data_IF_055401693581
#
_entry.id   IF_055401693581
#
_cell.length_a   1.000
_cell.length_b   1.000
_cell.length_c   1.000
_cell.angle_alpha   90.00
_cell.angle_beta   90.00
_cell.angle_gamma   90.00
#
_symmetry.space_group_name_H-M   'P 1'
#
loop_
_entity.id
_entity.type
_entity.pdbx_description
1 polymer ?
#
# COMPACT_ATOMS: atom_id res chain seq x y z
N UNK A 1 5.42 4.45 3.52
CA UNK A 1 4.25 4.31 4.67
C UNK A 1 3.25 4.74 3.90
N UNK A 2 1.56 4.04 3.83
CA UNK A 2 0.27 4.12 3.54
C UNK A 2 -0.80 4.71 4.52
N UNK A 3 -1.83 5.95 4.40
CA UNK A 3 -2.69 6.09 5.19
C UNK A 3 -3.61 5.84 4.54
N UNK A 4 -4.63 5.71 5.79
CA UNK A 4 -6.04 5.07 5.49
C UNK A 4 -6.65 5.51 6.67
N UNK A 5 -8.20 6.03 6.25
CA UNK A 5 -8.98 6.77 7.21
C UNK A 5 -9.69 5.83 8.08
N UNK A 6 -9.86 4.54 7.99
CA UNK A 6 -9.88 3.67 8.87
C UNK A 6 -9.63 2.15 9.53
N UNK A 7 -9.49 1.92 10.73
CA UNK A 7 -8.73 0.58 11.19
C UNK A 7 -9.41 -0.65 10.02
N UNK A 8 -10.64 -0.69 9.77
CA UNK A 8 -11.36 -1.69 8.68
C UNK A 8 -10.71 -1.35 7.55
N UNK A 9 -10.26 -0.60 7.13
CA UNK A 9 -9.64 -0.36 5.70
C UNK A 9 -8.10 -0.72 5.83
N UNK A 10 -7.39 -0.21 6.88
CA UNK A 10 -6.41 -0.52 7.32
C UNK A 10 -6.08 -2.36 7.31
N UNK A 11 -7.12 -3.32 7.68
CA UNK A 11 -7.21 -4.14 7.67
C UNK A 11 -7.23 -5.02 6.42
N UNK A 12 -7.83 -4.30 5.59
CA UNK A 12 -8.32 -4.60 3.89
C UNK A 12 -7.19 -4.35 3.09
N UNK A 13 -6.63 -3.30 3.02
CA UNK A 13 -5.55 -3.02 2.39
C UNK A 13 -4.30 -3.87 2.92
N UNK A 14 -3.91 -4.09 4.15
CA UNK A 14 -2.98 -5.13 4.47
C UNK A 14 -3.09 -6.68 3.44
N UNK A 15 -4.54 -7.24 4.05
CA UNK A 15 -4.80 -8.30 3.09
C UNK A 15 -4.68 -8.16 1.85
N UNK A 16 -5.17 -7.26 1.15
CA UNK A 16 -5.15 -7.31 -0.14
C UNK A 16 -3.63 -7.15 -0.61
N UNK A 17 -2.74 -6.26 -0.10
CA UNK A 17 -1.27 -6.54 -0.28
C UNK A 17 -0.49 -7.98 -0.09
N UNK A 18 -0.92 -8.91 0.68
CA UNK A 18 -0.42 -10.32 1.28
C UNK A 18 -1.14 -11.08 0.00
N UNK A 19 -2.08 -10.81 -0.84
CA UNK A 19 -2.56 -11.15 -2.08
C UNK A 19 -1.81 -11.16 -3.25
N UNK A 20 -0.79 -10.16 -3.07
CA UNK A 20 -0.15 -9.81 -4.34
C UNK A 20 1.49 -10.28 -3.65
N UNK A 21 1.63 -10.77 -3.41
CA UNK A 21 2.97 -11.34 -2.32
C UNK A 21 3.36 -9.84 -2.09
N UNK A 22 2.77 -8.85 -1.31
CA UNK A 22 3.60 -7.84 -0.54
C UNK A 22 3.29 -7.97 1.00
N UNK A 23 4.55 -7.94 1.82
CA UNK A 23 4.58 -7.83 3.23
C UNK A 23 4.16 -6.12 3.50
N UNK A 24 3.08 -6.07 4.16
CA UNK A 24 2.47 -5.19 4.81
C UNK A 24 1.92 -5.12 6.62
N UNK A 25 1.96 -4.25 7.25
CA UNK A 25 1.72 -4.21 8.79
C UNK A 25 0.87 -2.96 8.86
N UNK A 26 -0.35 -3.62 9.25
CA UNK A 26 -1.35 -2.61 10.00
C UNK A 26 -1.01 -2.03 11.10
N UNK A 27 -1.65 -0.51 11.50
CA UNK A 27 -0.89 0.39 12.22
C UNK A 27 -2.36 1.31 12.69
N UNK A 28 -3.49 0.52 13.78
CA UNK A 28 -4.47 1.16 14.02
C UNK A 28 -4.74 1.53 15.29
N UNK A 29 -5.67 2.24 15.62
CA UNK A 29 -5.78 2.21 17.39
C UNK A 29 -6.64 1.43 17.91
N UNK A 30 -7.46 0.03 16.97
CA UNK A 30 -7.57 -1.02 17.80
C UNK A 30 -6.63 -2.29 17.94
N UNK A 31 -5.68 -1.78 18.12
CA UNK A 31 -4.59 -2.79 17.81
C UNK A 31 -3.69 -2.53 19.78
N UNK A 32 -3.82 -3.87 20.41
CA UNK A 32 -2.96 -3.66 21.77
C UNK A 32 -1.66 -3.01 21.19
N UNK A 33 -1.25 -2.46 22.70
CA UNK A 33 -0.18 -1.63 23.13
C UNK A 33 1.10 -2.47 22.15
N UNK A 34 1.15 -3.91 22.88
CA UNK A 34 2.20 -4.30 22.49
C UNK A 34 2.74 -4.79 21.27
N UNK A 35 1.37 -4.90 20.68
CA UNK A 35 1.37 -5.53 18.93
C UNK A 35 1.69 -4.22 18.50
N UNK A 36 1.58 -2.96 18.45
CA UNK A 36 1.72 -1.51 17.95
C UNK A 36 3.16 -1.64 18.71
N UNK A 37 3.70 -1.56 19.08
CA UNK A 37 5.12 -1.44 19.60
C UNK A 37 6.07 -2.48 18.55
N UNK A 38 5.26 -3.86 18.59
CA UNK A 38 5.96 -5.05 18.21
C UNK A 38 6.16 -4.74 16.42
N UNK A 39 4.89 -3.75 15.93
CA UNK A 39 4.80 -3.27 14.18
C UNK A 39 6.14 -2.51 13.73
N UNK A 40 5.98 -1.45 15.24
CA UNK A 40 6.53 0.10 14.65
C UNK A 40 8.13 -0.80 15.03
N UNK A 41 8.60 -2.19 15.65
CA UNK A 41 9.84 -1.90 16.12
C UNK A 41 10.54 -2.81 14.15
N UNK A 42 9.59 -3.53 13.93
CA UNK A 42 9.72 -4.27 12.69
C UNK A 42 9.70 -3.71 11.29
N UNK A 43 9.07 -2.23 11.58
CA UNK A 43 8.96 -1.59 10.54
C UNK A 43 10.86 -0.26 10.50
N UNK A 44 10.69 0.02 11.73
CA UNK A 44 12.35 0.63 11.96
C UNK A 44 13.35 -0.25 11.73
N UNK A 45 13.38 -1.80 12.14
CA UNK A 45 14.38 -2.71 11.41
C UNK A 45 14.58 -2.56 9.87
N UNK A 46 13.19 -2.79 8.90
CA UNK A 46 13.32 -2.21 7.75
C UNK A 46 13.04 -4.43 7.09
N UNK A 47 12.88 -4.62 8.37
CA UNK A 47 11.82 -6.21 8.29
C UNK A 47 10.61 -6.38 7.79
N UNK A 48 9.95 -5.14 7.89
CA UNK A 48 8.61 -4.70 6.87
C UNK A 48 8.53 -3.54 6.39
N UNK A 49 8.23 -3.45 5.02
CA UNK A 49 8.49 -2.21 4.18
C UNK A 49 7.58 -1.40 3.78
N UNK A 50 6.21 -2.27 4.06
CA UNK A 50 4.99 -1.41 3.83
C UNK A 50 4.14 -1.19 5.32
N UNK A 51 4.04 -0.01 5.51
CA UNK A 51 3.38 0.42 7.13
C UNK A 51 2.03 1.00 6.75
N UNK A 52 0.67 0.28 7.14
CA UNK A 52 -0.65 0.84 6.26
C UNK A 52 -1.20 1.04 7.73
N UNK A 53 -1.30 2.96 7.64
CA UNK A 53 -1.10 3.97 9.28
C UNK A 53 -3.03 4.24 9.30
N UNK A 54 -3.90 4.67 9.92
CA UNK A 54 -4.57 6.17 10.40
C UNK A 54 -3.92 6.91 11.23
N UNK A 55 -4.68 8.14 10.70
CA UNK A 55 -3.53 9.47 11.34
C UNK A 55 -3.40 9.48 12.98
N UNK A 56 -4.65 8.83 13.77
CA UNK A 56 -4.71 8.82 15.15
C UNK A 56 -3.56 7.63 14.98
N UNK A 57 -3.40 6.51 14.79
CA UNK A 57 -2.11 5.91 15.27
C UNK A 57 -0.69 6.03 14.87
N UNK A 58 -0.61 7.22 13.75
CA UNK A 58 1.09 8.22 13.14
C UNK A 58 1.35 8.75 14.55
N UNK A 59 0.04 9.61 15.07
CA UNK A 59 0.43 10.66 16.07
C UNK A 59 1.12 10.71 17.01
N UNK A 60 2.13 11.26 17.86
CA UNK A 60 3.04 10.91 18.84
C UNK A 60 3.59 9.69 18.62
N UNK A 61 4.26 9.23 17.75
CA UNK A 61 4.98 7.98 17.36
C UNK A 61 5.99 8.47 16.64
N UNK A 62 7.44 8.64 17.43
CA UNK A 62 8.72 8.52 16.25
C UNK A 62 8.77 7.61 15.48
N UNK A 63 8.06 7.80 14.31
CA UNK A 63 8.27 6.84 12.96
C UNK A 63 9.64 6.99 12.29
N UNK A 64 10.31 6.91 11.68
CA UNK A 64 11.49 6.92 11.28
C UNK A 64 11.05 7.77 10.09
N UNK A 65 12.06 8.48 9.21
CA UNK A 65 11.64 9.51 7.74
C UNK A 65 11.69 8.26 6.78
N UNK A 66 10.75 8.53 5.95
CA UNK A 66 10.32 6.99 5.06
C UNK A 66 10.32 7.74 3.68
N UNK A 67 10.84 6.95 2.58
CA UNK A 67 11.28 7.46 0.99
C UNK A 67 9.32 7.69 0.55
N UNK A 68 8.79 7.17 0.88
CA UNK A 68 7.05 6.88 -0.16
C UNK A 68 6.45 7.63 0.74
N UNK A 69 5.30 8.16 0.84
CA UNK A 69 4.18 8.03 1.52
C UNK A 69 3.44 8.32 0.80
N UNK A 70 2.08 7.39 0.98
CA UNK A 70 0.95 7.07 0.13
C UNK A 70 0.00 7.53 0.86
N UNK A 71 -1.24 8.49 0.58
CA UNK A 71 -2.28 8.40 1.02
C UNK A 71 -3.68 7.86 0.25
N UNK A 72 -3.83 6.56 0.66
CA UNK A 72 -4.55 5.95 0.05
C UNK A 72 -6.27 6.16 -0.01
N UNK A 73 -6.33 7.11 1.32
CA UNK A 73 -7.37 7.72 1.64
C UNK A 73 -7.28 9.37 1.47
N UNK A 74 -7.91 9.87 1.05
CA UNK A 74 -7.46 12.00 1.05
C UNK A 74 -8.25 11.58 2.73
N UNK A 75 -7.79 12.28 3.03
CA UNK A 75 -7.66 13.32 4.80
C UNK A 75 -8.42 14.02 4.68
N UNK A 76 -9.89 14.07 5.60
CA UNK A 76 -10.64 15.06 5.67
C UNK A 76 -10.41 16.21 6.18
N UNK A 77 -9.66 15.96 6.80
CA UNK A 77 -8.49 17.46 7.26
C UNK A 77 -7.28 18.47 6.57
N UNK A 78 -7.16 19.47 6.43
CA UNK A 78 -5.85 19.88 5.36
C UNK A 78 -5.04 19.65 6.33
N UNK A 79 -4.93 19.72 7.63
CA UNK A 79 -3.76 20.21 8.51
C UNK A 79 -3.24 18.41 8.37
N UNK A 80 -3.83 17.43 8.48
CA UNK A 80 -3.45 16.23 8.43
C UNK A 80 -2.90 15.85 7.12
N UNK A 81 -3.20 15.99 5.76
CA UNK A 81 -2.60 15.94 4.78
C UNK A 81 -1.11 16.18 5.31
N UNK A 82 -0.66 17.86 5.72
CA UNK A 82 0.60 18.28 5.66
C UNK A 82 1.14 17.09 6.97
N UNK A 83 0.91 16.82 8.04
CA UNK A 83 1.24 15.97 9.10
C UNK A 83 1.61 14.37 8.55
N UNK A 84 0.89 14.06 7.26
CA UNK A 84 0.98 12.60 6.77
C UNK A 84 2.34 12.66 5.81
N UNK A 85 2.50 13.66 4.66
CA UNK A 85 3.51 13.92 3.69
C UNK A 85 4.98 14.65 4.51
N UNK A 86 4.87 14.78 5.59
CA UNK A 86 6.01 15.17 6.50
C UNK A 86 6.49 14.13 7.56
N UNK A 87 5.96 12.84 6.95
CA UNK A 87 6.62 11.64 7.23
C UNK A 87 7.85 11.26 6.34
N UNK A 88 7.98 11.80 5.12
CA UNK A 88 8.67 11.71 4.09
C UNK A 88 9.72 13.17 3.43
N UNK A 89 10.87 12.86 3.38
CA UNK A 89 11.60 14.77 2.58
C UNK A 89 11.87 15.98 4.07
N UNK A 90 12.36 15.00 4.92
CA UNK A 90 13.52 15.24 6.03
C UNK A 90 14.50 15.64 5.83
N UNK A 91 14.92 17.02 5.54
CA UNK A 91 16.61 17.75 5.52
C UNK A 91 17.09 17.98 4.81
N UNK A 92 18.24 17.13 4.13
CA UNK A 92 18.54 16.31 2.73
C UNK A 92 18.07 15.50 2.03
N UNK A 93 16.94 14.50 2.47
CA UNK A 93 16.50 13.73 1.84
C UNK A 93 15.43 13.62 0.99
N UNK A 94 15.49 13.40 -0.29
CA UNK A 94 14.52 12.97 -1.07
C UNK A 94 13.26 12.69 -0.67
N UNK A 95 12.16 12.94 -0.79
CA UNK A 95 11.26 12.21 -0.32
C UNK A 95 9.77 12.14 -1.34
N UNK A 96 8.81 11.29 -1.62
CA UNK A 96 7.54 11.14 -2.52
C UNK A 96 6.49 11.42 -1.96
N UNK A 97 5.38 11.99 -2.31
CA UNK A 97 4.11 11.32 -1.44
C UNK A 97 3.01 11.78 -2.68
N UNK A 98 2.67 10.40 -2.76
CA UNK A 98 1.44 10.32 -3.81
C UNK A 98 -0.27 10.17 -3.02
N UNK A 99 -1.09 10.58 -3.30
CA UNK A 99 -2.07 10.93 -3.30
C UNK A 99 -3.33 9.97 -3.75
N UNK A 100 -4.13 9.44 -3.58
CA UNK A 100 -5.32 8.94 -4.38
C UNK A 100 -6.49 9.95 -4.00
N UNK A 101 -7.36 10.60 -5.04
CA UNK A 101 -7.95 11.10 -4.60
C UNK A 101 -9.40 10.61 -6.13
N UNK A 102 -10.71 10.03 -5.20
CA UNK A 102 -11.32 9.67 -5.97
C UNK A 102 -12.57 10.93 -6.33
N UNK A 103 -13.76 10.43 -7.23
CA UNK A 103 -14.40 11.93 -7.97
C UNK A 103 -15.45 12.71 -6.80
N UNK A 104 -15.38 11.92 -5.77
CA UNK A 104 -16.09 12.27 -4.22
C UNK A 104 -15.64 13.41 -3.65
N UNK A 105 -14.36 13.16 -3.74
CA UNK A 105 -13.48 13.81 -2.92
C UNK A 105 -12.51 14.86 -3.62
N UNK A 106 -12.74 15.39 -4.70
CA UNK A 106 -12.51 16.85 -5.03
C UNK A 106 -12.87 17.94 -4.50
N UNK A 107 -14.11 18.07 -3.36
CA UNK A 107 -13.76 19.02 -2.56
C UNK A 107 -12.92 19.48 -0.96
N UNK A 108 -12.83 18.38 -1.01
CA UNK A 108 -11.54 18.00 0.12
C UNK A 108 -10.51 18.49 -0.86
N UNK A 109 -9.99 17.56 -1.85
CA UNK A 109 -8.94 18.41 -2.90
C UNK A 109 -8.33 19.81 -2.80
N UNK A 110 -9.83 20.59 -2.96
CA UNK A 110 -9.80 21.84 -3.16
C UNK A 110 -9.58 22.75 -1.95
N UNK A 111 -9.50 21.99 -0.86
CA UNK A 111 -9.75 22.83 0.58
C UNK A 111 -7.96 23.25 1.25
N UNK A 112 -7.73 21.34 0.84
CA UNK A 112 -6.38 20.72 1.38
C UNK A 112 -5.46 21.97 0.13
N UNK A 113 -5.62 22.11 -1.38
CA UNK A 113 -4.74 22.93 -2.03
C UNK A 113 -5.25 24.51 -1.65
N UNK A 114 -6.15 24.80 -1.30
CA UNK A 114 -6.21 26.19 -0.88
C UNK A 114 -5.92 26.00 0.77
N UNK A 115 -5.65 25.47 1.50
CA UNK A 115 -4.86 25.28 2.51
C UNK A 115 -3.31 25.04 2.62
N UNK A 116 -2.75 24.29 1.32
CA UNK A 116 -1.56 24.34 0.76
C UNK A 116 -0.77 25.98 0.36
N UNK A 117 -1.78 26.38 0.14
CA UNK A 117 -1.46 28.30 -1.09
C UNK A 117 -1.31 27.91 -2.58
N UNK A 118 -1.36 26.51 -3.28
CA UNK A 118 -0.77 25.93 -4.49
C UNK A 118 -1.39 24.34 -4.67
N UNK A 119 -1.39 24.36 -6.20
CA UNK A 119 -2.31 22.99 -6.76
C UNK A 119 -1.38 22.01 -6.17
N UNK A 120 -2.04 20.63 -6.65
CA UNK A 120 -1.29 19.47 -5.79
C UNK A 120 -1.22 19.12 -7.74
N UNK A 121 0.05 18.47 -7.87
CA UNK A 121 0.44 18.17 -9.43
C UNK A 121 -0.73 16.90 -9.21
N UNK A 122 -1.22 16.64 -10.72
CA UNK A 122 -2.05 15.62 -10.80
C UNK A 122 -1.28 14.52 -11.44
N UNK A 123 -1.15 13.14 -11.63
CA UNK A 123 -0.30 12.46 -12.49
C UNK A 123 -1.41 11.71 -13.44
N UNK A 124 -1.66 12.32 -14.51
CA UNK A 124 -2.37 11.08 -15.28
C UNK A 124 -1.91 10.15 -15.70
N UNK A 125 -2.23 8.39 -15.65
CA UNK A 125 -1.97 7.68 -15.87
C UNK A 125 -2.39 7.22 -17.26
N UNK A 126 -1.79 6.95 -18.44
CA UNK A 126 -2.40 6.07 -19.54
C UNK A 126 -2.53 4.36 -19.04
N UNK A 127 -3.42 3.75 -20.13
CA UNK A 127 -3.57 2.71 -20.12
C UNK A 127 -2.52 1.35 -20.25
N UNK A 128 -1.35 2.45 -20.72
CA UNK A 128 0.00 1.14 -21.08
C UNK A 128 1.07 1.79 -19.49
N UNK A 129 0.82 2.53 -18.83
CA UNK A 129 1.00 2.83 -17.50
C UNK A 129 0.62 2.00 -16.09
N UNK A 130 -0.97 1.41 -16.46
CA UNK A 130 -1.41 0.86 -15.21
C UNK A 130 -1.47 -0.70 -15.85
N UNK A 131 -0.81 -1.12 -17.43
CA UNK A 131 -0.64 -2.57 -17.40
C UNK A 131 0.68 -2.94 -16.91
N UNK A 132 1.53 -2.01 -16.96
CA UNK A 132 3.08 -1.97 -16.05
C UNK A 132 3.05 -2.52 -14.94
N UNK A 133 1.83 -2.11 -14.15
CA UNK A 133 1.67 -1.83 -12.68
C UNK A 133 1.22 -3.72 -12.22
N UNK A 134 0.68 -4.13 -13.03
CA UNK A 134 -0.09 -5.44 -13.10
C UNK A 134 1.23 -6.20 -12.84
N UNK A 135 2.18 -5.92 -13.43
CA UNK A 135 3.40 -6.79 -13.53
C UNK A 135 4.29 -7.45 -12.09
N UNK A 136 3.96 -6.73 -11.50
CA UNK A 136 4.45 -6.56 -10.21
C UNK A 136 3.75 -7.43 -9.53
N UNK A 137 2.57 -7.86 -9.57
CA UNK A 137 1.36 -8.56 -9.04
C UNK A 137 1.55 -9.95 -9.16
N UNK A 138 2.03 -10.45 -10.33
CA UNK A 138 2.03 -11.29 -11.10
C UNK A 138 2.95 -12.38 -10.43
N UNK A 139 3.81 -12.10 -9.42
CA UNK A 139 4.76 -12.86 -8.45
C UNK A 139 4.62 -13.63 -7.38
N UNK A 140 3.20 -14.11 -7.36
CA UNK A 140 3.04 -14.74 -6.58
C UNK A 140 2.79 -16.23 -6.46
N UNK A 141 3.35 -17.14 -6.60
CA UNK A 141 3.54 -18.65 -6.81
C UNK A 141 2.12 -19.76 -6.74
N UNK A 142 1.31 -19.55 -7.39
CA UNK A 142 0.33 -20.65 -8.00
C UNK A 142 0.02 -20.53 -8.92
N UNK A 143 0.42 -20.08 -10.75
CA UNK A 143 -0.24 -20.02 -11.50
C UNK A 143 -1.23 -21.62 -12.16
N UNK A 144 -2.05 -21.22 -11.54
CA UNK A 144 -3.26 -22.79 -11.68
C UNK A 144 -3.08 -23.23 -13.07
N UNK A 145 -2.84 -22.13 -13.89
CA UNK A 145 -2.88 -22.56 -15.70
C UNK A 145 -1.64 -23.73 -15.29
N UNK A 146 -0.16 -23.28 -15.22
CA UNK A 146 1.00 -24.11 -14.96
C UNK A 146 0.57 -25.66 -13.81
N UNK A 147 -0.32 -25.45 -12.60
CA UNK A 147 -0.36 -26.76 -12.41
C UNK A 147 -1.31 -27.34 -13.20
N UNK A 148 -2.44 -26.89 -13.26
CA UNK A 148 -3.61 -27.61 -14.73
C UNK A 148 -2.62 -27.97 -15.88
N UNK A 149 -1.41 -27.36 -16.63
CA UNK A 149 -1.04 -27.99 -17.68
C UNK A 149 0.08 -28.98 -17.14
N UNK A 150 0.77 -28.63 -15.97
CA UNK A 150 1.44 -30.08 -15.18
C UNK A 150 0.22 -31.31 -15.56
N UNK A 151 -0.70 -31.03 -14.42
CA UNK A 151 -1.83 -32.60 -14.88
C UNK A 151 -2.30 -32.73 -15.95
N UNK A 152 -2.79 -32.02 -17.32
CA UNK A 152 -3.23 -32.50 -18.56
C UNK A 152 -1.51 -33.23 -19.00
N UNK A 153 -0.21 -32.79 -18.60
CA UNK A 153 0.86 -33.25 -19.42
C UNK A 153 1.01 -34.79 -18.51
N UNK A 154 0.70 -34.56 -17.38
CA UNK A 154 0.84 -36.11 -16.39
C UNK A 154 -0.20 -36.98 -16.57
N UNK A 155 -1.64 -36.55 -17.16
CA UNK A 155 -2.63 -37.76 -17.67
C UNK A 155 -2.18 -37.83 -19.12
N UNK A 156 -1.81 -37.44 -19.88
CA UNK A 156 -0.67 -37.71 -21.62
C UNK A 156 -0.23 -38.69 -21.76
N UNK A 157 1.38 -39.04 -20.58
CA UNK A 157 1.92 -39.83 -20.07
C UNK A 157 1.15 -40.83 -19.85
N UNK A 158 0.79 -41.01 -19.02
CA UNK A 158 -0.49 -41.89 -18.39
C UNK A 158 -1.05 -42.99 -19.56
N UNK A 159 -1.75 -41.93 -20.51
CA UNK A 159 -2.59 -42.70 -21.26
C UNK A 159 -1.48 -43.33 -22.51
N UNK A 160 -0.13 -42.92 -22.61
CA UNK A 160 1.15 -43.26 -23.49
C UNK A 160 1.60 -44.35 -22.97
N UNK A 161 1.55 -44.79 -21.68
CA UNK A 161 2.25 -45.95 -20.81
C UNK A 161 1.05 -46.77 -21.01
N UNK A 162 -0.08 -46.84 -20.87
CA UNK A 162 -1.44 -48.17 -21.06
C UNK A 162 -1.20 -48.44 -22.99
N UNK A 163 -0.78 -47.95 -23.31
CA UNK A 163 -0.96 -48.45 -24.74
C UNK A 163 0.12 -48.93 -25.70
N UNK A 164 1.32 -49.12 -24.76
CA UNK A 164 2.70 -49.81 -25.20
C UNK A 164 2.06 -50.98 -23.99
#
# INVERSE_FOLDING_TARGET
>A
MVFVRTKVRCERVQKAMGRVGLEAKSLHGGMEQEDRKKVLDLFRKGEVKVLIATDVSARGIDIPSVEFVVNYDLPELSENYVHRVGRTGRGREKGQAVTFCSTEEKEILAEIEGFLGKPIKRLEMDRDDYSQTIDFSAESHADWKSLMNEHEQSLLKRRKKKKK
#
